data_IF_357455465232
#
_entry.id   IF_357455465232
#
_cell.length_a   1.000
_cell.length_b   1.000
_cell.length_c   1.000
_cell.angle_alpha   90.00
_cell.angle_beta   90.00
_cell.angle_gamma   90.00
#
_symmetry.space_group_name_H-M   'P 1'
#
loop_
_entity.id
_entity.type
_entity.pdbx_description
1 polymer ?
#
# COMPACT_ATOMS: atom_id res chain seq x y z
N UNK A 1 -15.79 17.66 -6.50
CA UNK A 1 -14.39 17.98 -6.08
C UNK A 1 -13.95 17.16 -7.71
N UNK A 2 -13.08 17.96 -8.50
CA UNK A 2 -12.16 17.31 -10.10
C UNK A 2 -11.91 15.65 -9.69
N UNK A 3 -11.59 15.02 -10.63
CA UNK A 3 -11.09 13.47 -10.43
C UNK A 3 -9.71 14.24 -10.69
N UNK A 4 -8.53 13.27 -10.27
CA UNK A 4 -6.85 13.46 -10.70
C UNK A 4 -6.76 13.79 -12.40
N UNK A 5 -7.86 13.52 -13.07
CA UNK A 5 -7.45 13.95 -14.41
C UNK A 5 -7.30 15.08 -14.97
N UNK A 6 -8.54 15.42 -14.35
CA UNK A 6 -9.29 16.71 -14.34
C UNK A 6 -8.37 17.93 -13.46
N UNK A 7 -7.83 17.68 -13.24
CA UNK A 7 -6.92 18.29 -12.20
C UNK A 7 -5.74 18.81 -12.63
N UNK A 8 -4.91 17.26 -13.22
CA UNK A 8 -4.03 17.67 -13.78
C UNK A 8 -4.13 18.03 -15.37
N UNK A 9 -5.38 17.95 -16.25
CA UNK A 9 -5.62 19.17 -17.24
C UNK A 9 -5.49 20.48 -16.87
N UNK A 10 -6.51 20.89 -15.91
CA UNK A 10 -6.78 22.31 -15.35
C UNK A 10 -5.14 23.25 -15.23
N UNK A 11 -3.97 22.09 -14.56
CA UNK A 11 -2.03 22.39 -14.61
C UNK A 11 -2.72 23.83 -13.42
N UNK A 12 -3.52 23.54 -12.32
CA UNK A 12 -4.13 24.94 -11.15
C UNK A 12 -2.16 24.92 -10.49
N UNK A 13 -2.04 26.10 -10.38
CA UNK A 13 -0.96 26.57 -9.56
C UNK A 13 -0.90 26.42 -7.79
N UNK A 14 -1.86 25.63 -7.50
CA UNK A 14 -2.02 25.01 -5.95
C UNK A 14 -1.32 23.49 -6.12
N UNK A 15 -0.79 22.81 -5.23
CA UNK A 15 -0.01 21.40 -5.08
C UNK A 15 -1.32 20.40 -4.83
N UNK A 16 -0.59 19.35 -5.01
CA UNK A 16 -1.38 18.12 -4.29
C UNK A 16 -0.80 17.28 -3.31
N UNK A 17 -1.51 16.84 -2.44
CA UNK A 17 -0.77 15.85 -1.12
C UNK A 17 -1.03 14.18 -1.53
N UNK A 18 0.40 13.66 -2.06
CA UNK A 18 -0.37 12.33 -1.95
C UNK A 18 0.51 11.97 -0.72
N UNK A 19 -0.59 11.06 -0.73
CA UNK A 19 -0.23 10.07 0.75
C UNK A 19 -0.26 8.65 0.69
N UNK A 20 0.43 8.03 1.79
CA UNK A 20 0.18 6.31 1.75
C UNK A 20 0.05 6.10 3.54
N UNK A 21 -1.00 5.20 3.74
CA UNK A 21 -1.39 4.90 4.57
C UNK A 21 -1.40 2.77 4.84
N UNK A 22 -0.30 2.89 5.56
CA UNK A 22 -0.25 1.31 6.08
C UNK A 22 -0.96 0.79 7.38
N UNK A 23 -1.95 -0.48 7.20
CA UNK A 23 -2.35 -0.84 8.50
C UNK A 23 -2.08 -2.25 8.84
N UNK A 24 -2.29 -2.64 9.80
CA UNK A 24 -2.49 -3.72 10.48
C UNK A 24 -2.56 -3.76 12.07
N UNK A 25 -3.43 -4.82 12.30
CA UNK A 25 -4.00 -4.65 13.69
C UNK A 25 -2.65 -4.70 14.78
N UNK A 26 -1.64 -5.05 14.37
CA UNK A 26 -0.54 -5.46 15.31
C UNK A 26 0.15 -3.96 15.40
N UNK A 27 0.01 -3.47 14.68
CA UNK A 27 0.76 -1.62 14.72
C UNK A 27 0.13 -0.61 14.26
N UNK A 28 -1.25 -1.00 13.99
CA UNK A 28 -1.96 0.58 14.29
C UNK A 28 -2.15 0.90 12.65
N UNK A 29 -2.33 2.49 12.15
CA UNK A 29 -2.07 2.98 11.43
C UNK A 29 -0.88 3.77 11.15
N UNK A 30 -0.17 3.76 10.04
CA UNK A 30 0.68 4.82 9.89
C UNK A 30 0.65 5.33 8.30
N UNK A 31 1.05 6.89 8.66
CA UNK A 31 0.23 7.64 7.42
C UNK A 31 1.17 8.60 7.32
N UNK A 32 1.60 8.59 5.93
CA UNK A 32 2.48 9.37 5.31
C UNK A 32 1.78 10.44 4.88
N UNK A 33 2.76 11.08 4.66
CA UNK A 33 2.62 12.62 2.95
C UNK A 33 3.73 12.69 2.72
N UNK A 34 3.75 12.71 1.29
CA UNK A 34 5.27 13.22 0.47
C UNK A 34 5.47 14.46 0.51
N UNK A 35 6.65 15.08 0.27
CA UNK A 35 6.89 16.73 0.02
C UNK A 35 6.62 17.54 0.85
N UNK A 36 6.73 17.24 2.22
CA UNK A 36 6.39 17.69 3.19
C UNK A 36 7.06 18.22 4.17
N UNK A 37 7.37 19.02 5.26
CA UNK A 37 7.72 18.96 6.24
C UNK A 37 7.41 19.13 7.52
N UNK A 38 6.35 19.59 7.54
CA UNK A 38 5.23 18.95 8.95
C UNK A 38 4.42 18.01 8.41
N UNK A 39 3.78 17.78 9.55
CA UNK A 39 2.39 16.74 9.76
C UNK A 39 1.09 17.41 8.71
N UNK A 40 0.59 17.41 8.36
CA UNK A 40 -0.45 17.69 7.71
C UNK A 40 -2.33 16.49 8.38
N UNK A 41 -2.92 17.63 8.08
CA UNK A 41 -4.23 17.45 8.51
C UNK A 41 -4.88 17.03 7.15
N UNK A 42 -5.37 15.51 6.86
CA UNK A 42 -6.13 15.40 5.66
C UNK A 42 -7.31 14.54 5.92
N UNK A 43 -8.61 15.08 5.14
CA UNK A 43 -9.97 14.25 5.35
C UNK A 43 -9.82 13.68 7.42
N UNK A 44 -9.60 14.59 8.34
CA UNK A 44 -9.44 14.84 9.81
C UNK A 44 -8.15 13.69 10.28
N UNK A 45 -7.99 13.59 9.47
CA UNK A 45 -6.54 12.41 9.77
C UNK A 45 -4.91 13.10 9.74
N UNK A 46 -3.69 12.69 10.43
CA UNK A 46 -2.84 13.42 11.09
C UNK A 46 -2.28 12.47 10.08
N UNK A 47 -1.19 13.19 8.78
CA UNK A 47 0.32 12.61 8.44
C UNK A 47 1.42 13.20 8.72
N UNK A 48 2.53 11.84 8.69
CA UNK A 48 3.48 12.25 9.02
C UNK A 48 4.64 12.59 7.68
N UNK A 49 5.17 13.71 7.48
CA UNK A 49 6.00 13.98 6.65
C UNK A 49 7.16 12.93 6.27
N UNK A 50 6.74 12.36 5.39
CA UNK A 50 8.14 11.15 4.83
C UNK A 50 8.42 11.30 3.14
N UNK A 51 9.81 11.17 2.92
CA UNK A 51 10.09 10.91 0.93
C UNK A 51 9.74 10.03 0.80
N UNK A 52 8.83 9.38 -0.12
CA UNK A 52 8.38 8.37 -0.90
C UNK A 52 8.39 8.49 -2.06
N UNK A 53 7.92 7.49 -3.06
CA UNK A 53 8.13 7.63 -4.39
C UNK A 53 7.27 5.75 -4.58
N UNK A 54 5.67 6.02 -5.16
CA UNK A 54 4.76 5.50 -5.78
C UNK A 54 5.22 5.16 -7.52
N UNK A 55 5.29 3.97 -8.19
CA UNK A 55 5.45 3.49 -9.32
C UNK A 55 4.23 2.68 -9.39
N UNK A 56 3.19 3.16 -10.25
CA UNK A 56 2.21 2.05 -10.06
C UNK A 56 2.04 1.25 -11.50
N UNK A 57 2.10 -0.06 -11.53
CA UNK A 57 2.11 -1.05 -12.89
C UNK A 57 1.26 -0.38 -14.14
N UNK A 58 0.09 -0.09 -13.97
CA UNK A 58 -0.70 0.13 -14.92
C UNK A 58 -1.05 1.64 -15.15
N UNK A 59 -0.91 2.71 -16.60
CA UNK A 59 -1.06 4.02 -17.05
C UNK A 59 -2.50 4.24 -17.66
N UNK A 60 -3.12 3.06 -17.38
CA UNK A 60 -4.71 3.47 -18.20
C UNK A 60 -6.00 2.64 -17.64
N UNK A 61 -6.81 3.06 -17.48
CA UNK A 61 -8.31 2.74 -17.48
C UNK A 61 -9.01 1.42 -16.49
N UNK A 62 -7.96 0.35 -15.86
CA UNK A 62 -8.20 -0.64 -15.03
C UNK A 62 -7.55 -0.16 -13.59
N UNK A 63 -8.01 -0.87 -12.79
CA UNK A 63 -8.32 -0.54 -11.59
C UNK A 63 -6.40 -1.00 -11.28
N UNK A 64 -6.13 -0.39 -10.59
CA UNK A 64 -4.36 -0.28 -10.03
C UNK A 64 -4.34 -1.90 -9.83
N UNK A 65 -3.40 -2.85 -10.36
CA UNK A 65 -3.40 -4.25 -9.88
C UNK A 65 -1.95 -4.50 -8.89
N UNK A 66 -0.66 -3.63 -9.07
CA UNK A 66 0.00 -3.55 -8.47
C UNK A 66 0.70 -2.14 -8.33
N UNK A 67 2.01 -2.09 -7.36
CA UNK A 67 2.46 -1.03 -6.94
C UNK A 67 3.51 -1.02 -6.48
N UNK A 68 4.48 -0.48 -6.45
CA UNK A 68 5.93 -0.24 -5.85
C UNK A 68 6.35 0.55 -5.20
N UNK A 69 6.25 1.06 -3.61
CA UNK A 69 6.97 2.46 -2.88
C UNK A 69 7.65 1.94 -2.65
N UNK A 70 8.65 3.20 -2.96
CA UNK A 70 10.05 3.29 -2.31
C UNK A 70 9.78 4.63 -1.18
N UNK A 71 10.52 4.20 -0.14
CA UNK A 71 10.70 4.55 1.42
C UNK A 71 12.05 5.20 1.29
N UNK A 72 12.33 6.41 1.61
CA UNK A 72 13.39 7.32 2.16
C UNK A 72 13.97 7.22 3.35
N UNK A 73 15.04 7.02 4.04
CA UNK A 73 15.58 7.40 5.74
C UNK A 73 14.28 6.92 6.70
N UNK A 74 13.23 5.92 6.25
CA UNK A 74 12.42 4.98 7.20
C UNK A 74 12.75 3.75 6.99
N UNK A 75 14.06 2.94 6.95
CA UNK A 75 14.27 1.55 7.21
C UNK A 75 13.92 1.21 8.37
N UNK A 76 14.83 2.00 9.67
CA UNK A 76 14.68 1.86 10.86
C UNK A 76 13.45 1.40 12.00
N UNK A 77 12.29 2.56 11.32
CA UNK A 77 10.96 2.71 11.84
C UNK A 77 10.32 0.93 11.34
N UNK A 78 10.26 0.95 9.96
CA UNK A 78 9.97 -0.13 8.99
C UNK A 78 10.29 -1.64 9.70
N UNK A 79 11.33 -1.27 10.30
CA UNK A 79 12.05 -3.08 10.73
C UNK A 79 11.72 -2.86 12.06
N UNK A 80 11.13 -2.28 12.94
CA UNK A 80 10.41 -1.82 14.34
C UNK A 80 9.43 -2.37 14.06
N UNK A 81 7.99 -1.31 13.06
CA UNK A 81 6.81 -2.45 12.97
C UNK A 81 6.63 -3.86 12.63
N UNK A 82 7.82 -3.71 11.62
CA UNK A 82 7.81 -5.51 11.07
C UNK A 82 8.34 -6.53 11.99
N UNK A 83 8.88 -6.23 12.36
CA UNK A 83 9.08 -6.89 14.22
C UNK A 83 7.82 -7.37 15.13
N UNK A 84 7.17 -6.18 15.08
CA UNK A 84 5.34 -6.45 15.66
C UNK A 84 4.52 -7.00 15.07
N UNK A 85 4.91 -7.55 14.21
CA UNK A 85 4.03 -8.50 13.14
C UNK A 85 4.45 -10.19 13.02
N UNK A 86 4.35 -10.63 14.32
CA UNK A 86 4.98 -11.87 14.53
C UNK A 86 3.53 -12.71 15.27
N UNK A 87 4.12 -14.05 14.89
CA UNK A 87 3.26 -15.40 14.91
C UNK A 87 1.95 -15.08 14.71
N UNK A 88 1.04 -15.87 15.28
CA UNK A 88 -0.69 -15.41 14.69
C UNK A 88 -1.43 -14.56 13.98
N UNK A 89 -0.38 -13.25 14.47
CA UNK A 89 -0.86 -12.01 13.77
C UNK A 89 -0.34 -11.93 12.29
N UNK A 90 0.81 -13.10 11.98
CA UNK A 90 0.60 -12.94 10.12
C UNK A 90 -0.35 -13.60 9.45
N UNK A 91 -1.35 -14.38 10.44
CA UNK A 91 -2.76 -14.27 9.61
C UNK A 91 -3.58 -13.57 8.97
N UNK A 92 -3.31 -12.23 9.42
CA UNK A 92 -4.08 -10.77 9.16
C UNK A 92 -3.21 -9.95 7.64
N UNK A 93 -3.65 -10.16 6.60
CA UNK A 93 -2.81 -9.33 5.50
C UNK A 93 -2.14 -7.33 5.92
N UNK A 94 -1.44 -7.03 5.64
CA UNK A 94 -1.13 -5.56 5.77
C UNK A 94 -2.18 -4.68 4.79
N UNK A 95 -2.84 -3.76 4.46
CA UNK A 95 -3.33 -2.91 3.82
C UNK A 95 -2.31 -1.68 3.70
N UNK A 96 -2.66 -1.37 2.42
CA UNK A 96 -1.90 0.00 2.07
C UNK A 96 -2.58 0.49 1.37
N UNK A 97 -2.82 2.11 1.82
CA UNK A 97 -4.53 2.70 0.98
C UNK A 97 -3.48 4.31 0.37
N UNK A 98 -3.35 4.38 -0.63
CA UNK A 98 -2.83 5.37 -1.65
C UNK A 98 -3.74 6.88 -1.97
N UNK A 99 -3.94 7.68 -1.21
CA UNK A 99 -5.12 9.32 -1.18
C UNK A 99 -3.93 10.16 -1.62
N UNK A 100 -4.88 10.74 -3.23
CA UNK A 100 -4.07 11.88 -3.50
C UNK A 100 -4.90 13.11 -3.22
N UNK A 101 -4.67 14.19 -2.37
CA UNK A 101 -5.88 15.40 -2.54
C UNK A 101 -5.45 16.64 -2.70
N UNK A 102 -6.20 17.39 -3.39
CA UNK A 102 -6.08 18.71 -3.33
C UNK A 102 -5.98 19.49 -2.09
N UNK A 103 -4.28 20.70 -2.57
CA UNK A 103 -4.40 21.47 -1.21
C UNK A 103 -5.80 22.59 -1.29
N UNK A 104 -6.44 22.82 -2.19
CA UNK A 104 -7.39 23.83 -2.44
C UNK A 104 -9.02 23.18 -1.91
N UNK A 105 -8.73 21.44 -1.38
CA UNK A 105 -9.93 20.98 -0.66
C UNK A 105 -9.28 19.41 -0.10
N UNK A 106 -8.79 19.71 1.17
CA UNK A 106 -8.32 18.57 1.93
C UNK A 106 -9.25 17.83 2.66
N UNK A 107 -10.21 17.98 1.76
CA UNK A 107 -11.72 17.11 2.90
C UNK A 107 -11.72 15.56 2.02
N UNK A 108 -11.96 15.73 1.05
CA UNK A 108 -12.12 14.54 0.32
C UNK A 108 -10.77 14.27 -0.75
N UNK A 109 -10.43 12.69 -1.05
CA UNK A 109 -9.31 12.91 -2.14
C UNK A 109 -10.15 12.00 -3.33
N UNK A 110 -9.17 13.22 -4.38
CA UNK A 110 -9.07 12.93 -5.66
C UNK A 110 -9.09 11.47 -6.21
N UNK A 111 -7.90 10.70 -5.88
CA UNK A 111 -7.84 9.72 -6.54
C UNK A 111 -7.46 8.65 -4.82
N UNK A 112 -7.82 7.54 -5.33
CA UNK A 112 -7.78 6.60 -3.82
C UNK A 112 -7.50 5.39 -4.22
N UNK A 113 -6.84 4.26 -3.52
CA UNK A 113 -6.98 3.18 -3.71
C UNK A 113 -6.31 2.16 -2.63
N UNK A 114 -6.57 0.77 -2.42
CA UNK A 114 -6.44 0.05 -1.05
C UNK A 114 -5.70 -1.41 -2.14
N UNK A 115 -4.48 -1.60 -1.75
CA UNK A 115 -3.59 -2.73 -2.14
C UNK A 115 -2.99 -3.65 -0.86
N UNK A 116 -2.63 -4.87 -0.65
CA UNK A 116 -2.04 -5.75 -0.20
C UNK A 116 -0.26 -5.20 -0.05
N UNK A 117 -0.13 -5.69 0.90
CA UNK A 117 1.11 -5.75 0.57
C UNK A 117 2.30 -6.75 1.02
N UNK A 118 2.52 -7.38 -0.18
CA UNK A 118 2.84 -8.85 -0.75
C UNK A 118 4.66 -9.11 0.11
N UNK A 119 5.52 -7.70 -0.47
CA UNK A 119 7.07 -7.92 -0.08
C UNK A 119 7.41 -6.65 0.28
N UNK A 120 8.18 -6.73 1.70
CA UNK A 120 9.13 -5.80 2.05
C UNK A 120 10.61 -5.97 2.35
N UNK A 121 11.00 -5.06 1.08
CA UNK A 121 12.45 -5.34 1.55
C UNK A 121 13.09 -4.12 1.72
N UNK A 122 13.83 -3.99 2.55
CA UNK A 122 14.38 -3.31 3.85
C UNK A 122 16.33 -3.21 3.03
N UNK A 123 16.86 -2.36 2.65
CA UNK A 123 18.02 -1.91 3.37
C UNK A 123 18.59 -1.21 4.02
N UNK A 124 20.22 -0.62 4.32
CA UNK A 124 20.45 -0.10 5.40
C UNK A 124 19.51 1.67 5.49
N UNK A 125 19.26 2.18 4.10
CA UNK A 125 19.13 3.53 4.10
C UNK A 125 17.70 4.15 3.31
N UNK A 126 17.16 2.80 2.95
CA UNK A 126 16.31 2.82 1.65
C UNK A 126 14.98 1.44 2.64
N UNK A 127 13.45 1.75 2.36
CA UNK A 127 12.74 0.52 2.12
C UNK A 127 12.24 0.34 0.44
N UNK A 128 11.61 -0.73 0.08
CA UNK A 128 11.24 -1.00 -1.36
C UNK A 128 9.82 -1.92 -0.66
N UNK A 129 8.39 -1.56 -0.70
CA UNK A 129 7.00 -2.61 -0.59
C UNK A 129 6.49 -2.66 -1.97
N UNK A 130 6.51 -3.63 -2.22
CA UNK A 130 5.47 -4.17 -3.11
C UNK A 130 4.14 -4.57 -2.74
N UNK A 131 3.18 -3.97 -3.38
CA UNK A 131 1.44 -4.15 -3.11
C UNK A 131 0.94 -4.65 -4.70
N UNK A 132 -0.13 -5.58 -4.29
CA UNK A 132 -0.73 -6.28 -4.54
C UNK A 132 -2.39 -6.31 -4.64
N UNK A 133 -3.20 -6.41 -5.76
CA UNK A 133 -4.82 -6.98 -5.22
C UNK A 133 -4.86 -8.31 -4.46
N UNK A 134 -3.95 -8.97 -4.77
CA UNK A 134 -3.84 -10.74 -4.19
C UNK A 134 -3.09 -10.17 -2.97
N UNK A 135 -4.25 -10.99 -2.58
CA UNK A 135 -4.04 -11.18 -0.44
C UNK A 135 -2.77 -12.05 -0.91
N UNK A 136 -2.33 -11.95 -0.48
CA UNK A 136 -0.72 -12.69 -0.44
C UNK A 136 -0.80 -14.55 0.52
N UNK A 137 -1.92 -14.17 1.32
CA UNK A 137 -2.59 -15.05 2.53
C UNK A 137 -3.07 -16.43 1.71
N UNK A 138 -4.27 -15.66 0.58
CA UNK A 138 -4.46 -16.68 -0.42
C UNK A 138 -3.82 -17.45 -1.43
N UNK A 139 -2.55 -17.24 -1.23
CA UNK A 139 -1.87 -17.48 -2.55
C UNK A 139 -2.25 -19.42 -2.65
N UNK A 140 -2.35 -19.74 -4.04
CA UNK A 140 -3.09 -20.95 -4.40
C UNK A 140 -2.69 -21.93 -3.34
N UNK A 141 -3.46 -22.26 -2.74
CA UNK A 141 -3.16 -23.36 -1.80
C UNK A 141 -3.62 -25.05 -2.80
N UNK A 142 -3.09 -25.06 -3.42
CA UNK A 142 -3.07 -26.32 -4.50
C UNK A 142 -3.21 -27.68 -3.67
N UNK A 143 -4.50 -28.08 -3.54
CA UNK A 143 -4.78 -29.10 -2.64
C UNK A 143 -3.98 -30.42 -3.17
N UNK A 144 -3.08 -31.26 -2.75
CA UNK A 144 -2.13 -32.53 -3.55
C UNK A 144 -3.52 -32.81 -3.56
N UNK A 145 -2.88 -34.22 -4.73
CA UNK A 145 -4.04 -35.06 -5.22
C UNK A 145 -3.69 -35.75 -4.03
N UNK A 146 -4.67 -36.22 -3.36
CA UNK A 146 -4.80 -37.63 -2.20
C UNK A 146 -5.28 -38.77 -2.98
N UNK A 147 -4.65 -39.98 -3.56
CA UNK A 147 -4.54 -40.81 -4.13
C UNK A 147 -5.92 -41.77 -3.49
N UNK A 148 -6.20 -41.54 -2.14
CA UNK A 148 -7.42 -42.42 -1.19
C UNK A 148 -8.54 -41.26 -1.04
N UNK A 149 -8.48 -40.29 -1.51
CA UNK A 149 -9.54 -38.99 -1.98
C UNK A 149 -9.64 -39.47 -3.72
N UNK A 150 -9.01 -39.59 -4.04
CA UNK A 150 -9.33 -39.82 -6.04
C UNK A 150 -8.53 -41.13 -6.16
N UNK A 151 -9.23 -41.94 -6.42
CA UNK A 151 -8.85 -43.47 -6.68
C UNK A 151 -8.29 -43.59 -8.02
N UNK A 152 -8.57 -42.39 -9.11
CA UNK A 152 -8.68 -42.73 -10.48
C UNK A 152 -7.48 -42.82 -10.94
N UNK A 153 -6.08 -43.27 -10.09
CA UNK A 153 -4.94 -43.39 -10.38
C UNK A 153 -4.16 -44.23 -9.45
N UNK A 154 -4.81 -45.11 -8.74
CA UNK A 154 -4.41 -45.96 -7.84
C UNK A 154 -3.95 -47.46 -8.91
N UNK A 155 -4.46 -48.05 -10.15
CA UNK A 155 -4.45 -48.58 -11.04
C UNK A 155 -3.69 -48.15 -12.09
N UNK A 156 -2.48 -47.18 -12.06
CA UNK A 156 -1.65 -47.10 -13.19
C UNK A 156 -0.16 -47.53 -12.79
#
# INVERSE_FOLDING_TARGET
>A
MPSLREYKQQRPIRGSYDTITFYHPSFGYVRLVDKQFFEKTLAGQVYKPARFEIEESQQSGTPVIDATVKLGRLSSEIKTLMKKWKGVSRLSPITATRQIFDSGDTSAPMKNWTLFVKTVDVDSDSASVTLSITNPLNNNIGRLYDPVEYTGLQYL
#
